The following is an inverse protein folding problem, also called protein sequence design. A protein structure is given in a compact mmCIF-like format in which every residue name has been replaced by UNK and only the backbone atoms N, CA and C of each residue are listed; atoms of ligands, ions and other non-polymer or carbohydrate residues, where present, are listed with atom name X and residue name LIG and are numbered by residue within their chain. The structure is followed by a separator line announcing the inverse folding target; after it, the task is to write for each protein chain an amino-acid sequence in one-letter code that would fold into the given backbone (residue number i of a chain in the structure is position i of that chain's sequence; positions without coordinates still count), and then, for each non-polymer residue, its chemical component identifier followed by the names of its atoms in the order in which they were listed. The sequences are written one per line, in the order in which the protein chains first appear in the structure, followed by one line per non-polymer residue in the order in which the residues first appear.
data_IF_646154785191
#
_entry.id   IF_646154785191
#
_cell.length_a   1.000
_cell.length_b   1.000
_cell.length_c   1.000
_cell.angle_alpha   90.00
_cell.angle_beta   90.00
_cell.angle_gamma   90.00
#
_symmetry.space_group_name_H-M   'P 1'
#
loop_
_entity.id
_entity.type
_entity.pdbx_description
1 polymer ?
#
# COMPACT_ATOMS: atom_id res chain seq x y z
N UNK A 1 -8.95 -18.42 -7.41
CA UNK A 1 -9.36 -17.05 -6.00
C UNK A 1 -8.52 -16.84 -6.13
N UNK A 2 -8.68 -15.28 -6.24
CA UNK A 2 -7.13 -14.76 -6.24
C UNK A 2 -6.33 -14.49 -4.85
N UNK A 3 -5.22 -15.34 -4.53
CA UNK A 3 -4.58 -15.70 -2.78
C UNK A 3 -4.77 -14.15 -2.32
N UNK A 4 -5.22 -13.33 -2.06
CA UNK A 4 -4.86 -11.81 -1.48
C UNK A 4 -5.50 -11.76 0.03
N UNK A 5 -4.62 -11.74 1.19
CA UNK A 5 -5.00 -11.09 2.53
C UNK A 5 -6.26 -10.21 2.64
N UNK A 6 -7.25 -10.24 2.99
CA UNK A 6 -8.43 -9.73 3.25
C UNK A 6 -8.30 -8.14 3.43
N UNK A 7 -7.10 -7.80 4.24
CA UNK A 7 -7.04 -6.58 4.46
C UNK A 7 -6.08 -5.74 3.16
N UNK A 8 -5.78 -6.51 2.13
CA UNK A 8 -4.71 -5.97 0.81
C UNK A 8 -5.52 -4.99 0.33
N UNK A 9 -4.74 -4.07 -0.33
CA UNK A 9 -5.56 -3.18 -1.13
C UNK A 9 -5.89 -3.96 -2.31
N UNK A 10 -5.54 -4.47 -3.02
CA UNK A 10 -6.22 -5.27 -4.08
C UNK A 10 -8.01 -5.94 -4.05
N UNK A 11 -7.73 -6.18 -3.06
CA UNK A 11 -8.85 -6.79 -2.25
C UNK A 11 -10.11 -6.00 -2.09
N UNK A 12 -9.88 -4.73 -1.58
CA UNK A 12 -10.36 -3.47 -1.05
C UNK A 12 -10.59 -2.42 -2.50
N UNK A 13 -9.65 -2.49 -3.19
CA UNK A 13 -9.71 -1.12 -4.28
C UNK A 13 -9.20 -1.54 -5.68
N UNK A 14 -9.03 -2.74 -5.81
CA UNK A 14 -9.20 -3.16 -7.19
C UNK A 14 -10.46 -3.28 -7.89
N UNK A 15 -10.27 -2.78 -9.61
CA UNK A 15 -11.68 -3.48 -10.32
C UNK A 15 -11.13 -4.45 -10.81
N UNK A 16 -12.66 -5.32 -10.81
CA UNK A 16 -12.19 -6.22 -11.83
C UNK A 16 -12.88 -6.07 -12.71
N UNK A 17 -12.13 -6.85 -13.79
CA UNK A 17 -12.83 -6.68 -15.40
C UNK A 17 -12.71 -7.77 -15.95
N UNK A 18 -13.25 -7.95 -16.61
CA UNK A 18 -13.90 -9.00 -17.74
C UNK A 18 -13.03 -8.54 -18.71
N UNK A 19 -12.19 -9.66 -19.28
CA UNK A 19 -11.85 -9.26 -20.82
C UNK A 19 -11.92 -10.89 -21.32
N UNK A 20 -12.04 -10.79 -22.91
CA UNK A 20 -12.48 -12.26 -23.49
C UNK A 20 -11.29 -12.60 -23.88
N UNK A 21 -10.87 -13.40 -24.15
CA UNK A 21 -9.29 -14.35 -23.88
C UNK A 21 -9.59 -14.53 -25.60
N UNK A 22 -8.85 -15.18 -26.33
CA UNK A 22 -8.53 -15.37 -27.66
C UNK A 22 -9.69 -16.87 -28.28
N UNK A 23 -9.77 -17.57 -27.60
CA UNK A 23 -10.94 -18.55 -27.28
C UNK A 23 -12.56 -17.96 -27.55
N UNK A 24 -12.46 -16.80 -27.57
CA UNK A 24 -13.89 -16.10 -26.80
C UNK A 24 -14.64 -16.62 -25.13
N UNK A 25 -13.77 -17.03 -24.34
CA UNK A 25 -13.82 -17.04 -22.62
C UNK A 25 -13.77 -15.85 -22.20
N UNK A 26 -14.87 -15.65 -21.44
CA UNK A 26 -14.95 -13.94 -20.59
C UNK A 26 -13.62 -14.86 -19.12
N UNK A 27 -13.13 -13.66 -18.70
CA UNK A 27 -12.14 -14.42 -17.88
C UNK A 27 -12.35 -12.92 -16.98
N UNK A 28 -12.00 -13.09 -15.68
CA UNK A 28 -11.64 -12.11 -14.73
C UNK A 28 -10.42 -11.93 -14.79
N UNK A 29 -10.08 -10.85 -14.78
CA UNK A 29 -9.12 -10.11 -14.61
C UNK A 29 -8.52 -8.92 -13.54
N UNK A 30 -8.01 -8.86 -12.69
CA UNK A 30 -7.38 -7.97 -11.20
C UNK A 30 -7.25 -6.73 -12.39
N UNK A 31 -7.80 -5.77 -12.37
CA UNK A 31 -7.37 -4.13 -12.59
C UNK A 31 -6.58 -3.86 -11.64
N UNK A 32 -5.69 -2.42 -11.59
CA UNK A 32 -5.29 -1.79 -11.05
C UNK A 32 -6.26 -1.19 -9.60
N UNK A 33 -5.32 -1.07 -8.55
CA UNK A 33 -5.97 -0.74 -7.03
C UNK A 33 -6.20 0.57 -7.27
N UNK A 34 -7.43 1.41 -7.22
CA UNK A 34 -7.38 2.74 -6.79
C UNK A 34 -6.53 3.24 -5.33
N UNK A 35 -5.94 4.52 -5.54
CA UNK A 35 -5.41 5.00 -4.16
C UNK A 35 -6.26 5.12 -3.72
N UNK A 36 -6.34 4.56 -2.11
CA UNK A 36 -7.48 4.63 -0.74
C UNK A 36 -7.14 5.95 -0.26
N UNK A 37 -8.39 6.81 0.11
CA UNK A 37 -7.84 8.01 0.68
C UNK A 37 -7.26 7.59 2.54
N UNK A 38 -6.03 8.38 2.27
CA UNK A 38 -5.23 8.42 3.31
C UNK A 38 -5.36 9.92 4.24
N UNK A 39 -5.58 9.52 5.32
CA UNK A 39 -5.41 10.96 6.46
C UNK A 39 -3.62 10.47 7.13
N UNK A 40 -3.46 12.02 6.89
CA UNK A 40 -2.19 12.31 7.90
C UNK A 40 -2.48 12.07 9.51
N UNK A 41 -1.68 11.66 10.09
CA UNK A 41 -1.91 11.41 11.54
C UNK A 41 -0.01 12.24 12.11
N UNK A 42 0.38 12.62 11.52
CA UNK A 42 1.90 13.40 11.59
C UNK A 42 2.97 13.01 10.79
N UNK A 43 4.36 13.56 11.66
CA UNK A 43 5.16 12.98 10.55
C UNK A 43 6.03 12.38 11.76
N UNK A 44 7.30 11.59 11.54
CA UNK A 44 8.10 10.91 12.16
C UNK A 44 9.39 11.46 11.78
N UNK A 45 10.19 11.79 13.01
CA UNK A 45 12.01 11.78 12.14
C UNK A 45 12.46 10.42 12.03
N UNK A 46 13.02 10.43 11.00
CA UNK A 46 13.28 9.13 10.96
C UNK A 46 14.99 9.03 11.42
N UNK A 47 14.97 7.30 11.87
CA UNK A 47 16.31 7.45 12.51
C UNK A 47 17.20 6.35 11.62
N UNK A 48 18.65 6.26 11.13
CA UNK A 48 19.22 5.32 10.73
C UNK A 48 18.83 3.79 11.14
N UNK A 49 19.06 2.75 10.01
CA UNK A 49 18.73 1.57 10.32
C UNK A 49 17.27 1.56 10.85
N UNK A 50 16.35 2.34 10.76
CA UNK A 50 14.94 2.22 11.01
C UNK A 50 14.50 1.61 9.81
N UNK A 51 13.91 0.64 9.45
CA UNK A 51 13.06 -0.61 8.57
C UNK A 51 11.52 -0.26 9.00
N UNK A 52 10.95 0.29 7.48
CA UNK A 52 9.57 0.45 7.17
C UNK A 52 8.29 0.20 7.64
N UNK A 53 8.94 -1.50 7.33
CA UNK A 53 7.99 -2.47 8.14
C UNK A 53 7.50 -2.41 9.71
N UNK A 54 9.07 -1.76 10.56
CA UNK A 54 9.04 -1.92 11.90
C UNK A 54 7.63 -0.57 12.12
N UNK A 55 8.23 0.45 11.16
CA UNK A 55 7.09 1.69 11.27
C UNK A 55 6.08 1.27 11.26
N UNK A 56 5.33 0.78 10.18
CA UNK A 56 4.08 0.25 9.84
C UNK A 56 3.60 -0.50 11.03
N UNK A 57 4.63 -1.23 11.38
CA UNK A 57 3.64 -2.03 13.20
C UNK A 57 3.88 -1.22 14.00
N UNK A 58 4.50 -0.72 14.51
CA UNK A 58 4.28 0.36 15.25
C UNK A 58 3.08 0.91 15.18
N UNK A 59 3.00 2.00 13.83
CA UNK A 59 1.92 2.92 13.50
C UNK A 59 1.07 2.32 13.75
N UNK A 60 0.80 1.31 12.72
CA UNK A 60 -0.51 1.02 11.86
C UNK A 60 -1.23 -0.76 12.06
N UNK A 61 -0.27 -1.32 13.23
CA UNK A 61 -0.17 -2.55 13.54
C UNK A 61 -0.46 -3.52 12.97
N UNK A 62 0.19 -3.36 11.64
CA UNK A 62 0.51 -3.71 10.57
C UNK A 62 1.47 -3.95 9.68
N UNK A 63 2.60 -4.65 9.68
CA UNK A 63 3.92 -4.52 9.09
C UNK A 63 3.85 -4.76 7.75
N UNK A 64 2.88 -5.30 6.94
CA UNK A 64 2.74 -5.07 5.71
C UNK A 64 1.90 -3.79 5.27
N UNK A 65 1.16 -3.00 6.46
CA UNK A 65 0.94 -1.82 5.30
C UNK A 65 1.45 -0.82 5.64
N UNK A 66 3.11 -0.90 5.46
CA UNK A 66 4.33 -0.02 4.63
C UNK A 66 3.90 0.31 3.78
N UNK A 67 3.07 -0.10 2.34
CA UNK A 67 2.87 0.81 1.32
C UNK A 67 2.17 1.93 1.37
N UNK A 68 1.35 2.16 2.86
CA UNK A 68 0.68 3.55 3.44
C UNK A 68 1.33 4.39 2.90
N UNK A 69 2.42 4.54 3.96
CA UNK A 69 3.26 5.18 4.54
C UNK A 69 4.26 5.86 3.43
N UNK A 70 4.56 4.80 1.79
CA UNK A 70 5.02 5.26 0.55
C UNK A 70 3.87 6.16 -0.18
N UNK A 71 2.18 5.44 0.13
CA UNK A 71 1.68 6.64 -1.02
C UNK A 71 1.27 7.54 -0.24
N UNK A 72 1.18 8.07 1.08
CA UNK A 72 0.94 8.99 1.60
C UNK A 72 2.08 9.76 1.63
N UNK A 73 3.58 9.63 1.13
CA UNK A 73 4.83 10.40 0.91
C UNK A 73 5.08 10.48 -0.58
N UNK A 74 4.05 10.13 -1.53
CA UNK A 74 4.24 10.17 -2.83
C UNK A 74 5.63 9.15 -3.23
N UNK A 75 5.90 8.44 -2.61
CA UNK A 75 6.82 7.37 -3.18
C UNK A 75 6.57 6.16 -3.93
N UNK A 76 7.73 6.21 -4.66
CA UNK A 76 7.34 4.47 -5.58
C UNK A 76 7.66 3.48 -4.76
N UNK A 77 9.44 3.98 -4.56
CA UNK A 77 10.24 2.85 -4.05
C UNK A 77 10.20 2.79 -2.08
N UNK A 78 10.13 2.64 -1.70
CA UNK A 78 10.35 2.39 0.22
C UNK A 78 11.66 2.72 0.20
N UNK A 79 12.79 2.47 -0.44
CA UNK A 79 14.08 2.87 -0.02
C UNK A 79 14.53 4.32 -0.88
N UNK A 80 13.37 4.90 -1.36
CA UNK A 80 13.28 6.88 -1.55
C UNK A 80 13.28 7.27 0.27
N UNK A 81 12.20 6.54 0.85
CA UNK A 81 11.86 7.44 2.13
C UNK A 81 13.66 7.20 3.16
N UNK A 82 14.28 6.75 2.90
CA UNK A 82 15.66 6.73 3.64
C UNK A 82 16.29 7.70 3.54
N UNK A 83 16.08 8.57 2.25
CA UNK A 83 16.49 9.99 1.82
C UNK A 83 16.30 11.43 2.42
N UNK A 84 14.87 11.04 2.99
CA UNK A 84 14.25 11.99 4.34
C UNK A 84 15.01 11.91 5.48
N UNK A 85 14.58 13.04 6.23
CA UNK A 85 14.55 12.81 7.58
C UNK A 85 13.64 12.39 8.20
N UNK A 86 12.15 13.45 7.86
CA UNK A 86 10.61 13.37 7.78
C UNK A 86 10.08 12.74 6.88
N UNK A 87 9.54 11.58 7.99
CA UNK A 87 8.11 10.82 6.87
C UNK A 87 6.71 11.06 7.73
N UNK A 88 5.88 10.87 6.80
CA UNK A 88 4.25 11.51 7.21
C UNK A 88 3.23 10.39 7.53
N UNK A 89 3.16 10.38 8.61
CA UNK A 89 2.75 9.07 8.93
C UNK A 89 1.04 8.75 8.67
N UNK A 90 0.37 7.76 8.01
CA UNK A 90 -1.09 7.78 7.80
C UNK A 90 -1.73 7.07 9.40
N UNK A 91 -2.93 7.60 9.07
CA UNK A 91 -4.04 6.98 10.60
C UNK A 91 -3.91 5.73 10.29
N UNK A 92 -4.19 4.58 11.18
CA UNK A 92 -4.47 3.75 11.15
C UNK A 92 -6.50 3.35 11.13
N UNK A 93 -6.30 2.30 10.25
CA UNK A 93 -8.08 2.16 10.42
C UNK A 93 -8.65 1.50 11.14
#
# INVERSE_FOLDING_TARGET
MSLYAKNSRYVRHASIVEVTDEQGRKVKRVGRAKQPPLAELGEHIRREGQRLDHLANYYLRDPSAYWKICELNDVLLPDQLAEVELIKIPTPY
#
